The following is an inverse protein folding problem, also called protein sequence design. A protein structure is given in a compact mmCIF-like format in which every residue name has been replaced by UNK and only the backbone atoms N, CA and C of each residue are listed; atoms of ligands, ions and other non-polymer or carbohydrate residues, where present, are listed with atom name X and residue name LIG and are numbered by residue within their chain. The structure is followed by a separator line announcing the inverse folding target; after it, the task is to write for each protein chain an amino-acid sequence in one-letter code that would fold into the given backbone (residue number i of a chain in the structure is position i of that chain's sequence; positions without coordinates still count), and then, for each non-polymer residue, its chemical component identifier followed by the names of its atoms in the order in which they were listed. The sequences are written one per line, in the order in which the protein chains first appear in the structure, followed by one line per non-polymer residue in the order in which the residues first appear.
data_IF_531194904776
#
_entry.id   IF_531194904776
#
_cell.length_a   1.000
_cell.length_b   1.000
_cell.length_c   1.000
_cell.angle_alpha   90.00
_cell.angle_beta   90.00
_cell.angle_gamma   90.00
#
_symmetry.space_group_name_H-M   'P 1'
#
loop_
_entity.id
_entity.type
_entity.pdbx_description
1 polymer ?
#
# COMPACT_ATOMS: atom_id res chain seq x y z
N UNK A 1 14.86 -12.11 -16.95
CA UNK A 1 15.22 -13.20 -15.21
C UNK A 1 15.68 -12.33 -14.33
N UNK A 2 16.29 -10.72 -14.72
CA UNK A 2 16.67 -10.11 -13.99
C UNK A 2 15.81 -8.83 -13.13
N UNK A 3 14.89 -8.44 -14.22
CA UNK A 3 13.88 -7.55 -13.54
C UNK A 3 12.61 -7.96 -12.52
N UNK A 4 12.62 -9.36 -13.05
CA UNK A 4 11.86 -10.23 -11.79
C UNK A 4 12.56 -10.14 -10.76
N UNK A 5 13.71 -10.48 -10.83
CA UNK A 5 14.69 -10.70 -9.16
C UNK A 5 14.97 -9.35 -8.97
N UNK A 6 14.51 -8.14 -9.42
CA UNK A 6 14.96 -7.02 -8.25
C UNK A 6 13.83 -6.43 -7.70
N UNK A 7 12.32 -6.98 -8.47
CA UNK A 7 11.29 -6.49 -7.63
C UNK A 7 10.84 -7.32 -6.66
N UNK A 8 11.13 -8.84 -7.29
CA UNK A 8 11.12 -9.87 -5.56
C UNK A 8 12.20 -9.35 -4.85
N UNK A 9 13.42 -9.14 -5.06
CA UNK A 9 14.18 -8.77 -3.72
C UNK A 9 13.85 -7.36 -3.17
N UNK A 10 13.25 -6.32 -3.69
CA UNK A 10 12.73 -5.35 -3.28
C UNK A 10 11.40 -5.63 -2.60
N UNK A 11 10.53 -6.08 -3.15
CA UNK A 11 9.44 -7.12 -2.13
C UNK A 11 9.94 -7.27 -0.71
N UNK A 12 10.71 -8.41 -0.81
CA UNK A 12 11.37 -9.03 0.36
C UNK A 12 12.19 -7.99 1.50
N UNK A 13 12.72 -6.90 0.82
CA UNK A 13 13.44 -6.24 1.59
C UNK A 13 12.44 -5.06 2.41
N UNK A 14 11.41 -5.08 1.50
CA UNK A 14 10.21 -3.81 2.25
C UNK A 14 9.39 -4.60 3.08
N UNK A 15 9.59 -6.29 2.92
CA UNK A 15 8.27 -6.50 3.91
C UNK A 15 9.25 -7.27 5.03
N UNK A 16 10.79 -6.97 5.03
CA UNK A 16 11.73 -7.23 6.52
C UNK A 16 12.38 -8.52 5.98
N UNK A 17 12.54 -9.07 5.25
CA UNK A 17 13.21 -11.03 4.51
C UNK A 17 14.32 -10.55 4.52
N UNK A 18 15.49 -10.95 5.22
CA UNK A 18 16.67 -10.74 4.98
C UNK A 18 17.37 -10.78 3.85
N UNK A 19 18.48 -10.79 3.11
CA UNK A 19 19.15 -10.89 1.51
C UNK A 19 19.86 -12.48 1.52
N UNK A 20 19.68 -13.14 2.58
CA UNK A 20 20.16 -14.75 2.95
C UNK A 20 18.77 -15.63 2.80
N UNK A 21 17.54 -15.11 2.69
CA UNK A 21 16.60 -15.95 2.63
C UNK A 21 15.97 -15.32 2.11
N UNK A 22 16.11 -14.71 0.54
CA UNK A 22 15.80 -15.12 -0.77
C UNK A 22 15.59 -16.18 -1.54
N UNK A 23 14.71 -16.77 -1.02
CA UNK A 23 14.33 -18.22 -1.43
C UNK A 23 14.15 -18.01 -2.98
N UNK A 24 14.09 -19.08 -4.08
CA UNK A 24 13.39 -18.91 -5.05
C UNK A 24 11.67 -18.27 -5.44
N UNK A 25 12.15 -17.44 -5.49
CA UNK A 25 10.67 -16.43 -5.75
C UNK A 25 10.14 -16.48 -6.94
N UNK A 26 8.86 -17.05 -6.38
CA UNK A 26 7.96 -17.13 -7.45
C UNK A 26 7.59 -15.11 -7.43
N UNK A 27 8.22 -14.43 -7.66
CA UNK A 27 7.66 -13.15 -7.73
C UNK A 27 7.17 -12.89 -8.95
N UNK A 28 6.73 -13.56 -10.07
CA UNK A 28 5.76 -13.88 -10.82
C UNK A 28 3.92 -13.82 -10.13
N UNK A 29 4.17 -15.05 -9.25
CA UNK A 29 2.72 -15.52 -8.69
C UNK A 29 1.94 -13.93 -7.94
N UNK A 30 3.15 -13.50 -7.23
CA UNK A 30 2.88 -12.44 -6.34
C UNK A 30 2.73 -11.18 -7.29
N UNK A 31 3.01 -11.29 -8.68
CA UNK A 31 2.84 -9.80 -9.17
C UNK A 31 1.32 -9.94 -9.96
N UNK A 32 1.13 -11.59 -10.47
CA UNK A 32 -0.26 -11.86 -11.17
C UNK A 32 -1.36 -11.94 -9.71
N UNK A 33 -1.44 -12.16 -8.66
CA UNK A 33 -2.09 -12.25 -7.46
C UNK A 33 -2.14 -10.48 -7.60
N UNK A 34 -1.37 -9.51 -7.38
CA UNK A 34 -1.51 -8.03 -7.11
C UNK A 34 -2.07 -7.11 -8.46
N UNK A 35 -2.16 -7.96 -9.50
CA UNK A 35 -2.62 -7.47 -11.34
C UNK A 35 -4.13 -7.21 -10.52
N UNK A 36 -4.51 -6.10 -11.22
CA UNK A 36 -5.85 -5.79 -11.66
C UNK A 36 -6.88 -6.89 -12.03
N UNK A 37 -6.35 -7.98 -12.57
CA UNK A 37 -7.09 -8.84 -13.22
C UNK A 37 -7.39 -10.34 -11.62
N UNK A 38 -6.38 -10.44 -10.90
CA UNK A 38 -5.80 -11.30 -9.93
C UNK A 38 -6.79 -10.53 -8.73
N UNK A 39 -6.65 -9.56 -8.55
CA UNK A 39 -7.73 -8.77 -7.32
C UNK A 39 -8.89 -8.61 -7.55
N UNK A 40 -9.95 -8.58 -8.54
CA UNK A 40 -10.77 -8.21 -9.39
C UNK A 40 -11.34 -10.16 -9.30
N UNK A 41 -10.93 -10.81 -9.71
CA UNK A 41 -11.10 -12.32 -9.22
C UNK A 41 -11.03 -12.65 -7.86
N UNK A 42 -10.16 -12.03 -7.35
CA UNK A 42 -10.17 -12.09 -5.28
C UNK A 42 -11.25 -11.29 -4.55
N UNK A 43 -11.96 -9.93 -5.43
CA UNK A 43 -12.83 -9.09 -4.36
C UNK A 43 -13.73 -10.22 -5.05
N UNK A 44 -14.41 -10.68 -6.75
CA UNK A 44 -15.45 -11.19 -6.45
C UNK A 44 -16.05 -12.30 -5.68
N UNK A 45 -15.01 -12.81 -4.63
CA UNK A 45 -15.62 -13.98 -3.88
C UNK A 45 -15.25 -13.02 -2.72
N UNK A 46 -14.65 -12.30 -2.21
CA UNK A 46 -14.29 -11.35 -1.02
C UNK A 46 -14.76 -9.82 -1.20
N UNK A 47 -16.02 -9.70 -1.25
CA UNK A 47 -16.66 -8.09 -1.53
C UNK A 47 -16.54 -7.74 -0.23
N UNK A 48 -16.11 -7.88 0.68
CA UNK A 48 -16.61 -7.13 2.00
C UNK A 48 -16.18 -5.63 2.35
N UNK A 49 -16.95 -4.67 2.26
CA UNK A 49 -16.70 -3.10 2.75
C UNK A 49 -16.02 -2.80 1.41
N UNK A 50 -15.90 -3.85 0.40
CA UNK A 50 -15.35 -2.74 -0.94
C UNK A 50 -16.12 -1.52 -1.47
N UNK A 51 -15.90 -0.38 -2.45
CA UNK A 51 -15.86 -0.18 -3.42
C UNK A 51 -16.98 -0.69 -4.48
N UNK A 52 -17.99 0.34 -4.93
CA UNK A 52 -18.83 -0.60 -6.31
C UNK A 52 -18.33 -0.08 -7.07
N UNK A 53 -17.57 1.23 -7.51
CA UNK A 53 -16.91 1.85 -8.60
C UNK A 53 -15.47 1.94 -8.58
N UNK A 54 -14.46 1.59 -9.06
CA UNK A 54 -13.53 2.57 -9.51
C UNK A 54 -13.21 3.86 -9.13
N UNK A 55 -12.42 4.30 -7.77
CA UNK A 55 -12.60 5.10 -7.30
C UNK A 55 -13.91 6.02 -6.51
N UNK A 56 -14.44 4.96 -6.31
CA UNK A 56 -15.91 5.67 -5.58
C UNK A 56 -15.05 5.53 -3.64
N UNK A 57 -16.08 5.88 -2.92
CA UNK A 57 -16.08 5.27 -1.34
C UNK A 57 -16.59 4.02 -1.32
N UNK A 58 -16.02 3.05 -0.03
CA UNK A 58 -17.14 1.86 0.11
C UNK A 58 -18.11 2.85 0.67
N UNK A 59 -19.26 1.55 0.36
CA UNK A 59 -20.82 1.71 0.68
C UNK A 59 -20.91 1.34 2.18
N UNK A 60 -20.34 0.48 2.49
CA UNK A 60 -20.30 0.56 4.15
C UNK A 60 -18.81 0.44 4.59
N UNK A 61 -18.83 0.88 5.63
CA UNK A 61 -17.57 0.69 6.56
C UNK A 61 -17.36 -0.78 7.80
N UNK A 62 -18.60 -1.30 7.39
CA UNK A 62 -18.39 -2.54 8.01
C UNK A 62 -19.21 -3.79 7.22
N UNK A 63 -18.65 -5.17 7.41
CA UNK A 63 -19.67 -6.18 7.09
C UNK A 63 -19.40 -7.31 7.77
N UNK A 64 -20.75 -8.28 8.24
CA UNK A 64 -20.89 -9.29 9.22
C UNK A 64 -20.07 -8.84 10.67
N UNK A 65 -20.30 -8.01 11.36
CA UNK A 65 -19.81 -7.32 12.83
C UNK A 65 -18.42 -6.93 12.07
N UNK A 66 -17.66 -6.91 11.27
CA UNK A 66 -16.37 -6.77 11.11
C UNK A 66 -16.47 -4.98 10.74
N UNK A 67 -15.28 -4.10 11.47
CA UNK A 67 -15.23 -2.63 10.74
C UNK A 67 -14.26 -3.22 9.98
N UNK A 68 -14.22 -2.55 8.80
CA UNK A 68 -13.11 -2.11 7.75
C UNK A 68 -12.68 -0.83 7.75
N UNK A 69 -11.05 -0.72 7.70
CA UNK A 69 -10.55 0.52 7.80
C UNK A 69 -9.26 0.51 6.77
N UNK A 70 -9.22 1.54 5.83
CA UNK A 70 -7.93 1.64 4.98
C UNK A 70 -6.90 3.25 5.37
N UNK A 71 -6.21 3.32 5.23
CA UNK A 71 -5.55 4.32 4.35
C UNK A 71 -4.27 4.09 3.01
N UNK A 72 -3.81 5.53 2.75
CA UNK A 72 -2.92 5.08 1.91
C UNK A 72 -2.07 6.70 1.72
N UNK A 73 -1.32 6.45 0.56
CA UNK A 73 -0.27 7.40 0.17
C UNK A 73 -0.39 7.94 -1.49
N UNK A 74 0.16 9.43 -1.43
CA UNK A 74 0.62 9.46 -3.19
C UNK A 74 1.24 10.21 -2.88
N UNK A 75 2.52 10.10 -3.63
CA UNK A 75 4.14 10.56 -4.12
C UNK A 75 5.19 9.36 -3.61
N UNK A 76 5.89 9.71 -4.80
CA UNK A 76 7.19 8.56 -4.94
C UNK A 76 8.15 9.14 -3.61
N UNK A 77 8.54 10.25 -4.80
CA UNK A 77 10.06 10.81 -4.07
C UNK A 77 9.71 11.86 -2.75
N UNK A 78 9.86 11.35 -1.85
CA UNK A 78 9.77 12.20 -0.91
C UNK A 78 11.33 12.43 -0.33
N UNK A 79 12.34 11.76 0.23
CA UNK A 79 13.12 12.35 0.60
C UNK A 79 14.71 11.17 -0.46
N UNK A 80 14.90 12.69 -1.47
CA UNK A 80 15.82 12.20 -1.87
C UNK A 80 17.24 11.33 -2.15
N UNK A 81 17.56 11.05 -0.64
CA UNK A 81 18.56 10.54 -0.03
C UNK A 81 18.10 9.04 0.42
N UNK A 82 17.20 8.56 0.24
CA UNK A 82 16.18 7.36 -0.10
C UNK A 82 16.06 6.38 -1.51
N UNK A 83 16.89 5.52 -1.52
CA UNK A 83 16.96 5.11 -3.07
C UNK A 83 15.79 4.51 -3.66
N UNK A 84 14.45 3.99 -2.27
CA UNK A 84 13.55 3.16 -2.49
C UNK A 84 13.29 3.98 -3.47
N UNK A 85 13.32 5.50 -2.93
CA UNK A 85 11.70 6.44 -3.61
C UNK A 85 11.80 6.72 -5.16
N UNK A 86 13.30 6.61 -5.92
CA UNK A 86 13.57 6.56 -7.11
C UNK A 86 13.20 5.54 -8.28
N UNK A 87 13.19 4.25 -7.08
CA UNK A 87 12.55 2.54 -7.71
C UNK A 87 11.01 2.88 -8.09
N UNK A 88 10.43 3.55 -6.69
CA UNK A 88 9.07 3.46 -6.92
C UNK A 88 8.72 4.62 -7.83
N UNK A 89 9.47 5.57 -7.83
CA UNK A 89 9.34 6.36 -8.90
C UNK A 89 9.06 5.68 -10.15
N UNK A 90 10.15 5.06 -10.51
CA UNK A 90 9.93 4.12 -11.68
C UNK A 90 8.72 3.13 -12.22
N UNK A 91 8.23 2.54 -11.07
CA UNK A 91 7.27 1.46 -11.09
C UNK A 91 6.11 2.35 -10.94
N UNK A 92 5.83 3.88 -10.27
CA UNK A 92 4.66 4.59 -10.98
C UNK A 92 4.33 4.92 -12.16
N UNK A 93 5.02 4.99 -13.01
CA UNK A 93 5.42 4.98 -14.95
C UNK A 93 3.86 4.30 -15.61
N UNK A 94 3.39 3.16 -15.06
CA UNK A 94 2.37 2.60 -15.55
C UNK A 94 0.83 3.44 -14.97
N UNK A 95 1.01 4.09 -13.79
CA UNK A 95 0.14 4.33 -13.30
C UNK A 95 -0.75 5.69 -14.04
N UNK A 96 0.15 6.62 -15.17
CA UNK A 96 -0.23 7.47 -15.76
C UNK A 96 -0.53 9.04 -15.14
N UNK A 97 -1.74 9.47 -15.16
CA UNK A 97 -2.25 10.20 -14.26
C UNK A 97 -3.07 9.80 -12.71
N UNK A 98 -3.05 8.58 -12.82
CA UNK A 98 -3.72 8.06 -11.46
C UNK A 98 -2.60 8.58 -10.06
N UNK A 99 -3.30 9.00 -9.10
CA UNK A 99 -2.47 9.90 -7.77
C UNK A 99 -2.14 8.09 -7.34
N UNK A 100 -0.82 7.95 -6.86
CA UNK A 100 -0.14 6.35 -6.34
C UNK A 100 0.66 6.40 -5.49
N UNK A 101 1.12 6.04 -4.89
CA UNK A 101 2.36 5.59 -3.44
C UNK A 101 3.77 4.88 -4.56
N UNK A 102 3.55 4.48 -5.89
CA UNK A 102 4.82 3.80 -6.78
C UNK A 102 4.11 2.28 -7.29
N UNK A 103 3.66 1.91 -6.08
CA UNK A 103 3.13 0.07 -6.36
C UNK A 103 1.36 0.36 -6.63
N UNK A 104 0.91 1.06 -5.69
CA UNK A 104 -0.73 1.04 -5.94
C UNK A 104 -1.44 2.30 -5.54
N UNK A 105 -2.19 2.56 -6.35
CA UNK A 105 -3.21 3.72 -6.21
C UNK A 105 -3.99 4.03 -5.12
N UNK A 106 -4.23 5.49 -5.04
CA UNK A 106 -5.10 5.65 -4.32
C UNK A 106 -6.44 5.65 -4.11
N UNK A 107 -7.10 5.34 -5.41
CA UNK A 107 -8.37 4.58 -5.56
C UNK A 107 -8.23 3.20 -5.28
N UNK A 108 -7.17 2.68 -5.65
CA UNK A 108 -7.17 1.13 -5.21
C UNK A 108 -7.21 0.46 -3.86
N UNK A 109 -6.32 1.62 -3.06
CA UNK A 109 -6.19 0.67 -1.47
C UNK A 109 -7.38 1.21 -0.76
N UNK A 110 -8.68 1.63 -1.54
CA UNK A 110 -9.98 1.93 -0.63
C UNK A 110 -10.43 0.84 -0.15
N UNK A 111 -11.18 0.56 1.52
CA UNK A 111 -11.75 -0.52 1.85
C UNK A 111 -12.03 0.22 2.95
N UNK A 112 -13.37 -0.03 3.25
CA UNK A 112 -14.10 0.55 4.53
C UNK A 112 -14.01 2.10 4.73
N UNK A 113 -13.91 2.03 5.68
CA UNK A 113 -13.62 3.95 6.36
C UNK A 113 -12.41 4.06 6.05
N UNK A 114 -12.06 4.89 5.08
CA UNK A 114 -11.03 5.10 4.18
C UNK A 114 -10.54 6.53 5.39
N UNK A 115 -9.60 6.46 5.94
CA UNK A 115 -9.36 7.29 6.90
C UNK A 115 -8.37 8.90 6.27
N UNK A 116 -7.51 8.26 5.14
CA UNK A 116 -7.07 9.37 4.31
C UNK A 116 -6.50 8.57 3.37
N UNK A 117 -6.22 8.83 1.99
CA UNK A 117 -5.97 7.80 0.93
C UNK A 117 -4.67 8.68 0.36
N UNK A 118 -4.14 10.04 0.51
CA UNK A 118 -3.60 11.16 -0.37
C UNK A 118 -2.64 11.43 0.82
N UNK A 119 -2.04 10.70 1.84
CA UNK A 119 -0.56 10.74 2.48
C UNK A 119 0.86 11.22 1.95
N UNK A 120 1.24 12.24 2.40
CA UNK A 120 2.48 12.43 1.33
C UNK A 120 3.37 11.00 1.75
N UNK A 121 3.29 10.18 1.29
CA UNK A 121 4.08 9.05 1.00
C UNK A 121 4.07 7.78 0.46
N UNK A 122 5.19 7.14 -0.27
CA UNK A 122 4.98 6.34 -0.89
C UNK A 122 4.92 5.08 -0.32
N UNK A 123 5.13 4.01 -1.43
CA UNK A 123 4.44 2.55 -0.68
C UNK A 123 5.12 2.49 0.22
N UNK A 124 6.79 2.37 0.61
CA UNK A 124 7.31 2.27 1.74
C UNK A 124 7.57 2.74 2.93
N UNK A 125 6.89 4.45 2.69
CA UNK A 125 6.88 4.86 4.04
C UNK A 125 5.84 4.94 4.70
N UNK A 126 4.80 4.13 4.46
CA UNK A 126 3.59 3.75 4.69
C UNK A 126 3.93 2.64 6.21
N UNK A 127 5.10 1.95 6.12
CA UNK A 127 5.83 0.90 6.82
C UNK A 127 6.61 1.50 7.60
N UNK A 128 7.04 2.95 7.70
CA UNK A 128 7.99 3.81 8.43
C UNK A 128 9.80 2.92 7.60
N UNK A 129 9.38 2.82 6.35
CA UNK A 129 10.69 2.14 5.49
C UNK A 129 10.92 3.51 4.39
N UNK A 130 12.48 3.72 4.25
CA UNK A 130 13.39 2.91 4.88
C UNK A 130 14.08 3.47 6.06
N UNK A 131 14.45 2.53 7.38
CA UNK A 131 15.00 3.48 8.53
C UNK A 131 14.22 4.61 8.83
N UNK A 132 13.10 4.77 8.88
CA UNK A 132 12.12 6.08 9.06
C UNK A 132 12.46 7.21 8.34
N UNK A 133 13.25 6.79 6.85
CA UNK A 133 13.41 8.14 5.82
C UNK A 133 12.14 8.75 5.37
N UNK A 134 10.89 9.17 6.05
CA UNK A 134 9.80 9.36 5.20
C UNK A 134 9.68 11.05 5.12
N UNK A 135 8.91 11.47 4.43
CA UNK A 135 8.27 12.88 4.34
C UNK A 135 8.32 13.93 5.12
N UNK A 136 9.19 15.06 5.08
CA UNK A 136 9.02 15.92 5.89
C UNK A 136 7.52 16.62 6.02
N UNK A 137 7.20 17.34 7.13
CA UNK A 137 6.34 17.99 7.05
C UNK A 137 4.73 17.18 6.80
N UNK A 138 4.78 16.14 7.03
CA UNK A 138 3.69 15.01 6.74
C UNK A 138 3.76 14.31 8.40
N UNK A 139 2.11 13.70 8.85
CA UNK A 139 2.46 12.67 9.82
C UNK A 139 3.42 11.82 9.52
N UNK A 140 3.79 11.60 10.88
CA UNK A 140 4.75 9.88 10.96
C UNK A 140 4.04 8.57 10.39
N UNK A 141 4.36 7.93 10.08
CA UNK A 141 3.57 6.58 9.77
C UNK A 141 3.47 5.82 11.20
N UNK A 142 4.11 6.06 12.09
CA UNK A 142 4.12 5.71 13.54
C UNK A 142 3.08 6.40 13.88
N UNK A 143 2.65 7.62 14.06
CA UNK A 143 1.81 8.78 14.62
C UNK A 143 0.23 8.37 13.38
N UNK A 144 0.34 7.91 12.77
CA UNK A 144 -0.87 7.05 11.55
C UNK A 144 -1.43 6.63 12.74
N UNK A 145 -0.50 4.83 12.93
CA UNK A 145 -0.49 3.46 12.89
C UNK A 145 -1.22 4.03 14.89
N UNK A 146 -0.60 5.26 15.65
CA UNK A 146 -0.97 5.00 16.82
C UNK A 146 -2.22 5.87 17.11
N UNK A 147 -2.51 6.65 16.19
CA UNK A 147 -4.32 7.36 15.74
C UNK A 147 -4.93 6.04 15.65
N UNK A 148 -4.79 5.00 14.73
CA UNK A 148 -5.75 4.24 14.50
C UNK A 148 -5.51 3.26 15.93
N UNK A 149 -4.75 2.81 16.45
CA UNK A 149 -5.03 2.17 17.86
C UNK A 149 -5.73 2.84 18.78
N UNK A 150 -6.07 3.86 18.96
CA UNK A 150 -6.68 4.78 19.46
C UNK A 150 -8.33 5.05 19.04
N UNK A 151 -8.24 5.37 17.44
CA UNK A 151 -9.65 5.08 16.97
C UNK A 151 -10.88 3.28 17.46
N UNK A 152 -9.35 2.72 17.07
CA UNK A 152 -9.86 1.03 17.74
C UNK A 152 -10.80 1.26 18.92
N UNK A 153 -9.62 1.60 19.90
CA UNK A 153 -10.11 1.44 21.54
C UNK A 153 -11.00 2.71 21.90
N UNK A 154 -11.22 3.72 21.26
CA UNK A 154 -12.48 4.10 20.66
C UNK A 154 -13.74 3.79 20.10
N UNK A 155 -13.95 2.96 19.37
CA UNK A 155 -14.55 1.83 18.91
C UNK A 155 -15.36 0.34 19.62
N UNK A 156 -14.38 0.73 20.94
CA UNK A 156 -14.42 -0.29 21.97
C UNK A 156 -14.37 -2.10 21.13
N UNK A 157 -12.90 -1.95 20.51
CA UNK A 157 -12.33 -3.08 19.55
C UNK A 157 -10.98 -3.18 20.04
#
# INVERSE_FOLDING_TARGET
SGVFNLIGGFTDVGSGISFKEIQAQDGWQSLMALSTDGAAKFNAKFPAAMPTSYCGQPTSTSANGIKYYSFSGVGQVVRALDPSDYLLAATSVPFLSDANDGLVSACSSRLGYVIRDNYIMNHLDSADQVLGLTAWGESKPKSIYRTQVNRLKNANL
#
